data_IF_173023077656
#
_entry.id   IF_173023077656
#
_cell.length_a   1.000
_cell.length_b   1.000
_cell.length_c   1.000
_cell.angle_alpha   90.00
_cell.angle_beta   90.00
_cell.angle_gamma   90.00
#
_symmetry.space_group_name_H-M   'P 1'
#
loop_
_entity.id
_entity.type
_entity.pdbx_description
1 polymer ?
#
# COMPACT_ATOMS: atom_id res chain seq x y z
N UNK A 1 34.54 13.82 -13.41
CA UNK A 1 33.38 13.79 -14.09
C UNK A 1 32.25 13.87 -13.79
N UNK A 2 31.29 14.59 -14.56
CA UNK A 2 30.25 15.52 -14.16
C UNK A 2 28.62 15.40 -14.13
N UNK A 3 28.32 13.83 -13.53
CA UNK A 3 26.83 13.63 -13.36
C UNK A 3 26.90 12.56 -12.51
N UNK A 4 26.01 12.46 -11.84
CA UNK A 4 25.66 10.88 -10.77
C UNK A 4 25.66 10.12 -11.98
N UNK A 5 25.87 8.63 -11.21
CA UNK A 5 24.98 7.29 -12.52
C UNK A 5 23.88 7.30 -11.45
N UNK A 6 23.04 6.57 -12.34
CA UNK A 6 22.54 5.78 -11.18
C UNK A 6 22.77 4.08 -10.98
N UNK A 7 22.05 3.46 -9.98
CA UNK A 7 22.16 2.21 -9.83
C UNK A 7 21.83 1.16 -10.64
N UNK A 8 22.39 0.39 -11.02
CA UNK A 8 22.26 -1.18 -12.03
C UNK A 8 20.51 -1.47 -11.74
N UNK A 9 19.92 -1.44 -12.27
CA UNK A 9 18.69 -2.46 -12.55
C UNK A 9 18.61 -4.19 -12.28
N UNK A 10 19.69 -4.57 -12.35
CA UNK A 10 20.38 -5.76 -12.11
C UNK A 10 20.78 -6.08 -10.96
N UNK A 11 21.51 -5.02 -10.36
CA UNK A 11 22.13 -5.32 -9.35
C UNK A 11 21.62 -5.70 -7.99
N UNK A 12 21.68 -6.99 -7.92
CA UNK A 12 21.27 -7.87 -6.88
C UNK A 12 21.18 -7.10 -5.08
N UNK A 13 20.70 -7.21 -4.33
CA UNK A 13 21.15 -6.24 -2.86
C UNK A 13 21.33 -8.12 -2.41
N UNK A 14 22.62 -8.03 -1.59
CA UNK A 14 23.20 -9.17 -0.53
C UNK A 14 22.08 -9.06 0.51
N UNK A 15 20.96 -7.86 1.46
CA UNK A 15 20.23 -8.72 2.19
C UNK A 15 18.88 -7.65 1.72
N UNK A 16 17.56 -8.65 1.08
CA UNK A 16 16.37 -7.69 0.73
C UNK A 16 16.18 -6.46 1.77
N UNK A 17 15.75 -5.46 0.81
CA UNK A 17 15.16 -4.34 1.64
C UNK A 17 13.83 -4.70 2.03
N UNK A 18 13.54 -4.31 3.36
CA UNK A 18 11.93 -4.41 3.71
C UNK A 18 11.21 -3.34 2.55
N UNK A 19 9.74 -4.35 2.54
CA UNK A 19 8.54 -3.63 2.00
C UNK A 19 8.93 -1.95 2.51
N UNK A 20 8.66 -1.69 3.81
CA UNK A 20 8.66 -0.05 4.41
C UNK A 20 9.80 0.81 3.95
N UNK A 21 11.25 -0.11 3.86
CA UNK A 21 12.22 0.55 3.22
C UNK A 21 12.54 1.28 1.81
N UNK A 22 11.66 -0.16 1.17
CA UNK A 22 11.30 0.27 -0.52
C UNK A 22 10.67 1.87 -0.49
N UNK A 23 9.13 1.88 0.35
CA UNK A 23 8.64 2.87 0.05
C UNK A 23 9.16 4.18 0.45
N UNK A 24 9.36 5.35 -0.11
CA UNK A 24 9.70 6.74 0.09
C UNK A 24 9.30 6.82 1.14
N UNK A 25 10.19 7.65 2.07
CA UNK A 25 9.78 8.29 3.76
C UNK A 25 8.62 9.56 3.51
N UNK A 26 8.75 10.57 2.40
CA UNK A 26 7.72 11.68 2.25
C UNK A 26 6.52 10.78 1.24
N UNK A 27 6.29 9.54 0.56
CA UNK A 27 5.15 8.85 0.41
C UNK A 27 3.84 9.30 1.24
N UNK A 28 2.98 9.09 0.30
CA UNK A 28 1.58 9.63 0.55
C UNK A 28 0.75 8.36 1.56
N UNK A 29 1.46 7.05 0.78
CA UNK A 29 0.74 5.52 1.38
C UNK A 29 1.27 5.49 3.10
N UNK A 30 2.30 6.27 3.44
CA UNK A 30 2.53 6.21 4.55
C UNK A 30 1.41 7.03 5.70
N UNK A 31 1.26 7.94 5.42
CA UNK A 31 0.11 9.08 5.66
C UNK A 31 -1.05 8.19 5.43
N UNK A 32 -1.53 7.55 4.99
CA UNK A 32 -2.60 6.41 4.68
C UNK A 32 -2.59 5.22 5.85
N UNK A 33 -1.58 4.37 5.43
CA UNK A 33 -1.65 3.35 6.85
C UNK A 33 -1.64 4.04 8.16
N UNK A 34 -1.04 4.99 8.33
CA UNK A 34 -1.04 5.55 9.97
C UNK A 34 -2.50 5.79 9.95
N UNK A 35 -2.86 6.72 9.16
CA UNK A 35 -4.48 7.04 9.34
C UNK A 35 -5.51 6.11 9.69
N UNK A 36 -5.68 4.70 8.38
CA UNK A 36 -6.18 3.47 8.70
C UNK A 36 -5.79 2.92 10.02
N UNK A 37 -4.62 2.52 10.47
CA UNK A 37 -4.23 2.14 11.52
C UNK A 37 -4.73 2.46 12.82
N UNK A 38 -4.91 4.01 13.00
CA UNK A 38 -5.40 4.76 13.78
C UNK A 38 -6.89 4.94 13.73
N UNK A 39 -7.48 3.86 13.21
CA UNK A 39 -9.06 4.49 13.66
C UNK A 39 -9.97 2.35 14.21
N UNK A 40 -10.64 2.40 14.73
CA UNK A 40 -11.22 1.69 15.30
C UNK A 40 -12.19 1.19 13.89
N UNK A 41 -11.81 0.52 13.13
CA UNK A 41 -13.20 0.15 12.00
C UNK A 41 -14.10 -0.36 12.82
N UNK A 42 -14.48 -1.46 13.87
CA UNK A 42 -15.26 -2.16 14.41
C UNK A 42 -16.21 -0.62 14.82
N UNK A 43 -15.96 0.22 15.53
CA UNK A 43 -16.76 1.38 15.87
C UNK A 43 -17.62 1.82 14.60
N UNK A 44 -16.53 1.97 13.97
CA UNK A 44 -17.47 2.43 12.47
C UNK A 44 -18.25 1.49 11.90
N UNK A 45 -18.45 0.21 12.37
CA UNK A 45 -20.07 -0.86 12.15
C UNK A 45 -18.46 -1.72 11.12
N UNK A 46 -17.88 -1.71 10.41
CA UNK A 46 -16.96 -2.74 9.30
C UNK A 46 -16.81 -3.86 10.38
N UNK A 47 -17.65 -5.36 9.89
CA UNK A 47 -17.45 -6.47 9.91
C UNK A 47 -15.68 -6.92 9.80
N UNK A 48 -15.41 -7.26 11.51
CA UNK A 48 -13.77 -7.53 10.86
C UNK A 48 -13.88 -9.10 11.60
N UNK A 49 -15.11 -9.75 11.84
CA UNK A 49 -15.12 -11.21 12.19
C UNK A 49 -15.69 -11.96 10.75
N UNK A 50 -14.43 -12.89 10.00
CA UNK A 50 -14.66 -13.19 9.26
C UNK A 50 -14.87 -14.82 9.44
N UNK A 51 -15.69 -15.76 8.57
CA UNK A 51 -15.71 -17.41 8.65
C UNK A 51 -14.51 -17.97 8.01
N UNK A 52 -13.85 -18.35 9.07
CA UNK A 52 -13.21 -19.56 8.74
C UNK A 52 -12.59 -20.58 7.59
N UNK A 53 -14.32 -20.75 7.25
CA UNK A 53 -14.26 -21.55 5.47
C UNK A 53 -13.77 -20.46 4.45
N UNK A 54 -12.62 -21.57 3.75
CA UNK A 54 -12.59 -20.67 2.25
C UNK A 54 -11.59 -19.98 2.25
N UNK A 55 -11.21 -19.31 1.26
CA UNK A 55 -10.26 -18.04 1.13
C UNK A 55 -10.34 -16.80 2.16
N UNK A 56 -9.28 -16.70 3.02
CA UNK A 56 -9.36 -15.34 4.00
C UNK A 56 -10.39 -14.00 3.05
N UNK A 57 -10.68 -13.43 3.68
CA UNK A 57 -10.93 -11.99 3.50
C UNK A 57 -10.19 -11.09 3.36
N UNK A 58 -10.12 -9.96 2.59
CA UNK A 58 -8.88 -9.05 2.73
C UNK A 58 -9.45 -8.28 4.16
N UNK A 59 -8.63 -7.63 4.55
CA UNK A 59 -9.07 -6.74 6.09
C UNK A 59 -9.60 -5.11 5.40
N UNK A 60 -10.51 -5.22 6.58
CA UNK A 60 -11.51 -3.96 6.13
C UNK A 60 -10.44 -2.59 5.87
N UNK A 61 -9.24 -2.55 7.06
CA UNK A 61 -8.10 -1.83 6.95
C UNK A 61 -7.56 -1.77 5.40
N UNK A 62 -7.20 -2.79 4.89
CA UNK A 62 -6.22 -2.21 3.61
C UNK A 62 -7.36 -1.99 2.47
N UNK A 63 -8.86 -2.44 2.79
CA UNK A 63 -9.11 -2.06 1.64
C UNK A 63 -9.70 -0.87 1.40
N UNK A 64 -9.61 0.28 2.99
CA UNK A 64 -9.81 1.25 3.08
C UNK A 64 -8.35 2.42 2.50
N UNK A 65 -7.68 1.67 3.24
CA UNK A 65 -6.09 2.44 2.42
C UNK A 65 -6.22 2.65 1.09
N UNK A 66 -6.53 1.66 0.46
CA UNK A 66 -6.70 1.00 -1.03
C UNK A 66 -7.73 2.83 -1.87
N UNK A 67 -8.97 2.46 -0.71
CA UNK A 67 -9.86 3.38 -1.62
C UNK A 67 -9.72 4.78 -1.19
N UNK A 68 -8.51 5.15 -0.11
CA UNK A 68 -8.21 6.47 0.19
C UNK A 68 -7.34 6.43 -0.95
N UNK A 69 -6.39 5.81 -0.77
CA UNK A 69 -5.60 5.83 -2.24
C UNK A 69 -5.77 6.60 -3.54
N UNK A 70 -7.09 5.87 -4.16
CA UNK A 70 -7.38 5.73 -5.20
C UNK A 70 -8.75 7.26 -5.91
N UNK A 71 -9.30 7.98 -4.38
CA UNK A 71 -9.56 8.45 -4.08
C UNK A 71 -9.01 10.08 -3.76
N UNK A 72 -7.70 10.15 -3.56
CA UNK A 72 -6.26 11.42 -3.03
C UNK A 72 -5.99 11.30 -4.71
N UNK A 73 -5.83 9.97 -5.83
CA UNK A 73 -4.80 10.27 -6.68
C UNK A 73 -5.84 10.03 -7.66
N UNK A 74 -7.51 10.54 -7.90
CA UNK A 74 -8.82 10.61 -8.59
C UNK A 74 -8.29 9.50 -9.85
N UNK A 75 -8.17 8.29 -9.01
CA UNK A 75 -7.88 7.21 -10.09
C UNK A 75 -9.55 6.53 -9.81
N UNK A 76 -10.20 6.65 -10.87
CA UNK A 76 -11.79 6.25 -10.73
C UNK A 76 -11.53 4.50 -11.25
N UNK A 77 -10.87 4.19 -12.64
CA UNK A 77 -10.65 2.59 -12.32
C UNK A 77 -10.18 1.46 -11.82
N UNK A 78 -10.69 0.51 -11.54
CA UNK A 78 -10.28 -0.14 -10.43
C UNK A 78 -8.68 -0.99 -11.38
N UNK A 79 -9.06 -1.67 -12.50
CA UNK A 79 -7.61 -1.78 -13.03
C UNK A 79 -6.51 -0.92 -13.00
N UNK A 80 -6.33 1.08 -13.27
CA UNK A 80 -5.60 1.48 -13.23
C UNK A 80 -5.60 2.01 -11.59
N UNK A 81 -5.95 1.58 -10.58
CA UNK A 81 -5.79 1.45 -9.64
C UNK A 81 -4.97 -0.30 -8.94
N UNK A 82 -5.35 -1.03 -9.98
CA UNK A 82 -4.40 -2.60 -9.35
C UNK A 82 -2.84 -1.99 -9.87
N UNK A 83 -2.66 -1.35 -10.82
CA UNK A 83 -1.66 -1.00 -12.06
C UNK A 83 -0.61 -0.27 -11.05
N UNK A 84 -1.25 1.17 -10.13
CA UNK A 84 -0.62 1.62 -9.35
C UNK A 84 -0.27 1.41 -8.01
N UNK A 85 -1.06 0.20 -7.84
CA UNK A 85 -0.88 -0.50 -6.29
C UNK A 85 0.85 -1.63 -6.53
N UNK A 86 0.85 -1.88 -7.75
CA UNK A 86 1.65 -3.14 -8.34
C UNK A 86 3.48 -1.66 -8.16
N UNK A 87 3.08 -0.46 -8.07
CA UNK A 87 4.22 0.74 -8.34
C UNK A 87 4.43 1.29 -6.53
N UNK A 88 3.25 1.10 -6.00
CA UNK A 88 3.22 1.79 -4.82
C UNK A 88 2.87 0.61 -3.84
N UNK A 89 3.88 0.12 -2.98
CA UNK A 89 3.47 -1.21 -2.55
C UNK A 89 2.86 -1.14 -1.12
N UNK A 90 1.84 -1.25 -0.84
CA UNK A 90 1.33 -1.37 0.02
C UNK A 90 1.10 -3.32 0.47
#
# INVERSE_FOLDING_TARGET
>A
MKFIKGHDRTQTYLFPVSLDQSIDPDNEVRLIDLFADSLSLQEFGFKTDFVDNGRPAYHPADLLKLYIYGYLNKIRSSRDLEKKCKQSIF
#
